data_IF_215039134159
#
_entry.id   IF_215039134159
#
_cell.length_a   1.000
_cell.length_b   1.000
_cell.length_c   1.000
_cell.angle_alpha   90.00
_cell.angle_beta   90.00
_cell.angle_gamma   90.00
#
_symmetry.space_group_name_H-M   'P 1'
#
loop_
_entity.id
_entity.type
_entity.pdbx_description
1 polymer ?
#
# COMPACT_ATOMS: atom_id res chain seq x y z
N UNK A 1 11.46 -3.58 -0.46
CA UNK A 1 9.85 -3.66 -0.70
C UNK A 1 9.34 -2.03 -1.09
N UNK A 2 8.70 -1.52 -2.01
CA UNK A 2 8.57 -1.11 -2.37
C UNK A 2 7.60 0.52 -1.39
N UNK A 3 8.12 1.77 -1.25
CA UNK A 3 7.27 2.32 -0.43
C UNK A 3 5.72 2.48 -0.29
N UNK A 4 5.30 2.90 0.57
CA UNK A 4 3.32 2.99 0.32
C UNK A 4 3.47 4.05 -0.47
N UNK A 5 4.10 5.31 -0.90
CA UNK A 5 4.10 6.23 -1.77
C UNK A 5 4.44 6.29 -3.50
N UNK A 6 5.41 5.01 -3.54
CA UNK A 6 5.87 4.36 -4.72
C UNK A 6 5.26 3.65 -5.02
N UNK A 7 3.72 3.00 -4.17
CA UNK A 7 2.83 1.86 -4.56
C UNK A 7 2.20 2.63 -5.07
N UNK A 8 1.65 4.09 -4.81
CA UNK A 8 0.50 4.91 -4.94
C UNK A 8 0.77 5.75 -6.06
N UNK A 9 2.01 6.08 -6.68
CA UNK A 9 2.66 6.61 -7.82
C UNK A 9 2.64 4.99 -8.95
N UNK A 10 2.88 4.01 -8.73
CA UNK A 10 3.08 3.04 -9.74
C UNK A 10 1.19 2.74 -10.13
N UNK A 11 0.39 2.93 -9.41
CA UNK A 11 -1.04 2.75 -9.65
C UNK A 11 -1.75 3.73 -10.64
N UNK A 12 -0.96 5.64 -9.98
CA UNK A 12 -1.56 6.13 -10.90
C UNK A 12 -1.03 5.91 -12.28
N UNK A 13 0.48 5.60 -12.56
CA UNK A 13 0.69 5.10 -13.93
C UNK A 13 0.03 4.57 -14.75
N UNK A 14 -0.25 3.38 -13.85
CA UNK A 14 -1.23 2.46 -14.74
C UNK A 14 -2.45 2.72 -14.77
N UNK A 15 -3.02 3.50 -14.10
CA UNK A 15 -4.66 4.09 -14.54
C UNK A 15 -4.49 4.83 -15.16
N UNK A 16 -3.29 5.65 -15.32
CA UNK A 16 -3.28 6.57 -17.04
C UNK A 16 -3.10 6.39 -18.12
N UNK A 17 -2.26 4.98 -17.52
CA UNK A 17 -2.12 4.06 -19.26
C UNK A 17 -3.27 3.41 -19.49
N UNK A 18 -4.18 2.86 -18.43
CA UNK A 18 -5.27 2.57 -18.93
C UNK A 18 -6.56 3.69 -19.11
N UNK A 19 -6.75 4.39 -19.08
CA UNK A 19 -7.07 6.02 -19.11
C UNK A 19 -7.26 6.17 -20.66
N UNK A 20 -5.70 6.47 -20.77
CA UNK A 20 -5.49 7.25 -22.32
C UNK A 20 -4.96 6.03 -23.64
N UNK A 21 -5.08 4.62 -23.13
CA UNK A 21 -5.13 3.82 -23.95
C UNK A 21 -6.59 3.83 -25.26
N UNK A 22 -5.89 2.89 -26.47
CA UNK A 22 -6.81 2.15 -27.27
C UNK A 22 -7.56 1.14 -26.36
N UNK A 23 -9.57 1.31 -26.60
CA UNK A 23 -10.52 -0.12 -26.40
C UNK A 23 -9.49 -1.63 -26.41
N UNK A 24 -8.77 -1.74 -27.54
CA UNK A 24 -7.81 -3.17 -28.25
C UNK A 24 -6.75 -3.17 -27.05
N UNK A 25 -6.46 -2.50 -26.51
CA UNK A 25 -5.38 -2.62 -25.45
C UNK A 25 -5.99 -2.70 -23.76
N UNK A 26 -7.04 -2.38 -23.67
CA UNK A 26 -7.85 -2.17 -22.48
C UNK A 26 -8.23 -3.56 -21.58
N UNK A 27 -8.11 -4.43 -22.13
CA UNK A 27 -8.32 -5.70 -20.97
C UNK A 27 -7.11 -6.03 -20.41
N UNK A 28 -5.97 -6.08 -21.49
CA UNK A 28 -4.49 -6.54 -20.83
C UNK A 28 -3.91 -5.47 -19.82
N UNK A 29 -4.90 -3.73 -19.88
CA UNK A 29 -4.43 -2.81 -18.97
C UNK A 29 -5.17 -2.98 -17.88
N UNK A 30 -6.27 -3.39 -17.73
CA UNK A 30 -7.18 -3.86 -16.66
C UNK A 30 -6.92 -5.29 -15.66
N UNK A 31 -6.33 -6.22 -16.56
CA UNK A 31 -5.74 -7.07 -15.94
C UNK A 31 -4.39 -7.04 -15.23
N UNK A 32 -3.39 -6.15 -15.34
CA UNK A 32 -2.75 -5.91 -15.13
C UNK A 32 -2.19 -4.19 -13.69
N UNK A 33 -3.79 -4.01 -13.85
CA UNK A 33 -3.91 -3.21 -12.68
C UNK A 33 -4.29 -3.70 -11.50
N UNK A 34 -5.30 -4.72 -11.53
CA UNK A 34 -5.86 -5.63 -11.10
C UNK A 34 -4.73 -6.34 -9.82
N UNK A 35 -4.06 -7.15 -11.00
CA UNK A 35 -2.65 -8.02 -10.34
C UNK A 35 -1.84 -7.01 -9.80
N UNK A 36 -1.85 -5.30 -10.09
CA UNK A 36 -0.33 -4.53 -9.10
C UNK A 36 -1.85 -4.08 -7.99
N UNK A 37 -2.74 -3.98 -7.65
CA UNK A 37 -3.78 -3.93 -6.76
C UNK A 37 -3.51 -5.22 -5.54
N UNK A 38 -3.28 -6.55 -5.83
CA UNK A 38 -3.18 -7.82 -5.36
C UNK A 38 -2.05 -7.54 -4.55
N UNK A 39 -0.69 -7.12 -5.17
CA UNK A 39 0.56 -7.16 -4.56
C UNK A 39 0.76 -6.30 -3.61
N UNK A 40 0.01 -4.92 -3.52
CA UNK A 40 0.54 -4.22 -2.67
C UNK A 40 -0.85 -3.91 -1.45
N UNK A 41 -0.23 -4.37 -0.45
CA UNK A 41 -0.95 -4.17 0.59
C UNK A 41 -2.37 -2.88 1.63
N UNK A 42 -0.91 -1.84 0.75
CA UNK A 42 -1.96 -0.71 1.07
C UNK A 42 -3.26 -0.76 0.27
N UNK A 43 -3.81 -1.32 -1.17
CA UNK A 43 -4.44 -1.32 -1.83
C UNK A 43 -5.27 -2.86 -1.51
N UNK A 44 -5.04 -3.69 -1.27
CA UNK A 44 -5.56 -4.52 -0.70
C UNK A 44 -6.45 -4.29 0.62
N UNK A 45 -6.03 -3.36 1.46
CA UNK A 45 -6.90 -3.08 2.25
C UNK A 45 -7.64 -2.24 1.90
N UNK A 46 -7.69 -0.87 1.40
CA UNK A 46 -8.19 -0.06 1.06
C UNK A 46 -9.34 -1.04 -0.15
N UNK A 47 -9.05 -1.56 -1.04
CA UNK A 47 -10.04 -2.24 -1.97
C UNK A 47 -11.04 -3.01 -1.13
N UNK A 48 -10.27 -3.76 0.10
CA UNK A 48 -11.32 -4.69 0.91
C UNK A 48 -12.04 -3.93 1.65
N UNK A 49 -11.87 -2.63 2.22
CA UNK A 49 -12.55 -1.94 3.14
C UNK A 49 -13.61 -1.07 2.28
N UNK A 50 -13.52 -1.07 0.99
CA UNK A 50 -14.19 -0.35 0.10
C UNK A 50 -15.45 -1.34 -0.13
N UNK A 51 -14.89 -2.40 -0.81
CA UNK A 51 -16.14 -3.33 -1.16
C UNK A 51 -16.74 -4.08 -0.28
N UNK A 52 -16.35 -4.15 0.70
CA UNK A 52 -16.90 -4.59 1.81
C UNK A 52 -18.10 -4.65 2.22
N UNK A 53 -19.28 -5.40 1.75
CA UNK A 53 -20.69 -5.71 1.95
C UNK A 53 -21.23 -4.63 0.65
N UNK A 54 -20.42 -4.27 -0.20
CA UNK A 54 -21.20 -4.05 -1.67
C UNK A 54 -21.72 -4.79 -2.43
N UNK A 55 -22.44 -4.97 -3.02
CA UNK A 55 -23.52 -5.48 -3.93
C UNK A 55 -23.34 -4.93 -5.22
N UNK A 56 -22.02 -5.90 -6.14
CA UNK A 56 -22.48 -5.05 -7.45
C UNK A 56 -23.63 -5.24 -8.12
N UNK A 57 -24.38 -6.44 -8.20
CA UNK A 57 -25.63 -6.67 -8.86
C UNK A 57 -26.69 -5.20 -8.66
N UNK A 58 -27.11 -4.99 -7.46
CA UNK A 58 -27.84 -3.89 -6.89
C UNK A 58 -26.49 -2.59 -7.93
N UNK A 59 -25.95 -1.95 -7.50
CA UNK A 59 -25.19 -0.84 -8.00
C UNK A 59 -25.27 -1.19 -9.52
N UNK A 60 -25.38 -2.27 -10.22
CA UNK A 60 -25.48 -2.07 -11.87
C UNK A 60 -26.65 -1.77 -11.75
N UNK A 61 -27.40 -2.25 -11.45
CA UNK A 61 -28.91 -1.54 -11.37
C UNK A 61 -29.61 0.10 -11.51
N UNK A 62 -28.42 0.55 -10.38
CA UNK A 62 -28.47 1.82 -9.98
C UNK A 62 -28.06 3.02 -10.21
N UNK A 63 -26.42 2.14 -10.90
CA UNK A 63 -25.63 3.60 -11.55
C UNK A 63 -25.47 3.20 -13.15
N UNK A 64 -26.16 2.51 -13.78
CA UNK A 64 -26.35 2.03 -15.14
C UNK A 64 -27.66 1.69 -15.25
N UNK A 65 -28.45 2.91 -15.29
CA UNK A 65 -29.85 3.52 -15.53
C UNK A 65 -29.96 3.45 -16.69
N UNK A 66 -31.59 2.63 -16.96
CA UNK A 66 -32.07 2.99 -18.49
C UNK A 66 -33.34 3.51 -18.15
N UNK A 67 -33.15 4.87 -19.18
CA UNK A 67 -34.61 5.85 -18.68
C UNK A 67 -34.79 5.72 -20.04
N UNK A 68 -36.15 5.68 -20.61
CA UNK A 68 -37.13 6.03 -21.44
C UNK A 68 -36.94 6.85 -21.93
N UNK A 69 -36.81 8.21 -21.89
CA UNK A 69 -36.59 9.44 -21.90
C UNK A 69 -35.33 10.16 -22.73
N UNK A 70 -34.41 9.18 -22.27
CA UNK A 70 -32.89 9.79 -22.00
C UNK A 70 -31.75 8.19 -22.68
N UNK A 71 -32.72 7.19 -22.59
CA UNK A 71 -31.51 5.70 -23.09
C UNK A 71 -30.67 5.58 -22.14
N UNK A 72 -30.47 4.58 -22.15
CA UNK A 72 -29.00 3.95 -21.22
C UNK A 72 -28.31 4.72 -21.09
N UNK A 73 -28.06 4.99 -19.49
CA UNK A 73 -26.70 6.05 -19.39
C UNK A 73 -25.93 5.52 -18.23
N UNK A 74 -25.06 6.00 -17.93
CA UNK A 74 -23.84 5.52 -16.67
C UNK A 74 -24.27 6.60 -15.84
N UNK A 75 -24.12 6.73 -14.40
CA UNK A 75 -24.70 7.89 -13.74
C UNK A 75 -23.49 7.31 -12.45
N UNK A 76 -22.54 8.37 -12.39
CA UNK A 76 -21.45 8.37 -11.63
C UNK A 76 -22.02 8.77 -10.08
N UNK A 77 -21.26 7.63 -8.72
CA UNK A 77 -22.38 7.49 -7.63
C UNK A 77 -21.22 8.92 -6.78
N UNK A 78 -22.25 9.38 -5.74
CA UNK A 78 -21.64 10.71 -5.34
C UNK A 78 -20.66 10.67 -4.12
N UNK A 79 -20.72 8.89 -3.15
CA UNK A 79 -19.90 8.81 -2.39
C UNK A 79 -18.35 8.89 -2.34
N UNK A 80 -17.45 8.48 -2.16
CA UNK A 80 -16.07 7.48 -2.38
C UNK A 80 -16.16 6.71 -2.34
N UNK A 81 -16.56 6.05 -1.13
CA UNK A 81 -16.46 4.96 -1.04
C UNK A 81 -17.52 3.95 -1.96
N UNK A 82 -18.45 3.90 -2.32
CA UNK A 82 -18.87 3.55 -3.47
C UNK A 82 -18.82 3.54 -5.17
N UNK A 83 -17.70 5.08 -5.11
CA UNK A 83 -17.19 5.26 -6.91
C UNK A 83 -16.04 4.01 -6.45
N UNK A 84 -14.99 3.67 -5.45
CA UNK A 84 -14.21 2.75 -5.33
C UNK A 84 -14.28 1.82 -5.72
N UNK A 85 -15.78 1.17 -4.73
CA UNK A 85 -16.58 -0.33 -4.81
C UNK A 85 -16.95 -0.40 -6.35
N UNK A 86 -18.01 0.41 -6.69
CA UNK A 86 -18.25 0.18 -8.11
C UNK A 86 -17.23 0.06 -9.67
N UNK A 87 -16.28 1.21 -9.26
CA UNK A 87 -14.92 1.07 -10.05
C UNK A 87 -14.22 -0.09 -9.93
N UNK A 88 -13.57 -0.68 -8.94
CA UNK A 88 -13.66 -1.95 -9.07
C UNK A 88 -13.94 -3.27 -9.49
N UNK A 89 -15.60 -2.99 -8.62
CA UNK A 89 -16.29 -4.38 -8.84
C UNK A 89 -16.86 -4.23 -10.62
N UNK A 90 -16.52 -3.21 -11.61
CA UNK A 90 -16.79 -3.45 -13.20
C UNK A 90 -15.17 -3.38 -13.74
N UNK A 91 -14.20 -3.22 -12.64
CA UNK A 91 -12.89 -3.57 -13.57
C UNK A 91 -12.45 -5.03 -13.48
N UNK A 92 -12.84 -5.47 -12.34
CA UNK A 92 -13.02 -7.26 -11.88
C UNK A 92 -14.15 -8.09 -13.00
N UNK A 93 -15.25 -7.50 -13.28
CA UNK A 93 -16.50 -7.99 -13.90
C UNK A 93 -16.01 -7.96 -15.47
N UNK A 94 -14.97 -7.01 -16.39
CA UNK A 94 -14.75 -6.95 -17.33
C UNK A 94 -13.51 -8.16 -17.28
N UNK A 95 -12.59 -7.98 -16.40
CA UNK A 95 -11.51 -8.86 -16.69
C UNK A 95 -11.80 -10.47 -16.22
N UNK A 96 -12.73 -10.96 -15.42
CA UNK A 96 -13.32 -12.07 -15.28
C UNK A 96 -14.41 -12.68 -16.18
N UNK A 97 -14.95 -11.77 -16.88
CA UNK A 97 -15.77 -12.27 -18.38
C UNK A 97 -17.22 -12.05 -17.85
N UNK A 98 -17.62 -11.68 -16.44
CA UNK A 98 -19.11 -11.64 -16.28
C UNK A 98 -19.36 -10.97 -16.93
N UNK A 99 -18.73 -9.37 -16.91
CA UNK A 99 -19.60 -8.45 -17.85
C UNK A 99 -18.85 -8.33 -19.30
N UNK A 100 -19.78 -8.24 -20.27
CA UNK A 100 -19.18 -8.19 -21.99
C UNK A 100 -18.97 -6.39 -22.11
N UNK A 101 -17.36 -6.25 -21.89
CA UNK A 101 -16.96 -4.97 -21.93
C UNK A 101 -17.30 -4.07 -23.59
N UNK A 102 -17.80 -4.83 -24.57
CA UNK A 102 -18.01 -4.32 -25.77
C UNK A 102 -19.77 -4.07 -25.60
N UNK A 103 -20.44 -4.91 -24.72
CA UNK A 103 -21.81 -4.43 -24.52
C UNK A 103 -21.92 -3.12 -23.65
N UNK A 104 -21.09 -3.52 -22.53
CA UNK A 104 -21.51 -2.27 -21.39
C UNK A 104 -20.76 -0.97 -22.29
N UNK A 105 -19.95 -0.84 -23.21
CA UNK A 105 -19.75 0.19 -24.13
C UNK A 105 -20.74 1.25 -24.64
N UNK A 106 -21.07 -0.02 -25.17
CA UNK A 106 -22.26 0.44 -26.42
C UNK A 106 -23.48 0.96 -25.99
N UNK A 107 -23.77 0.14 -24.67
CA UNK A 107 -24.94 0.41 -23.73
C UNK A 107 -24.82 1.35 -22.94
N UNK A 108 -24.16 1.77 -22.64
CA UNK A 108 -24.10 3.17 -21.43
C UNK A 108 -23.08 4.43 -21.71
N UNK A 109 -22.57 3.61 -22.66
CA UNK A 109 -21.58 4.80 -22.67
C UNK A 109 -20.76 4.97 -24.42
N UNK A 110 -22.58 4.80 -24.98
CA UNK A 110 -22.08 5.09 -26.60
C UNK A 110 -21.40 6.23 -27.22
N UNK A 111 -20.95 6.16 -28.06
CA UNK A 111 -20.08 7.26 -29.00
C UNK A 111 -20.23 6.72 -30.26
N UNK A 112 -19.64 7.52 -31.72
CA UNK A 112 -20.18 6.90 -33.27
C UNK A 112 -18.65 5.63 -33.00
N UNK A 113 -17.78 5.50 -32.18
CA UNK A 113 -16.99 3.93 -32.42
C UNK A 113 -16.83 3.94 -31.10
N UNK A 114 -16.09 2.65 -31.17
CA UNK A 114 -15.77 1.82 -29.98
C UNK A 114 -14.57 2.47 -29.04
N UNK A 115 -13.77 3.62 -29.33
CA UNK A 115 -12.52 4.63 -28.90
C UNK A 115 -13.40 5.23 -28.13
N UNK A 116 -14.15 6.20 -29.27
CA UNK A 116 -15.06 7.05 -27.84
C UNK A 116 -16.06 6.72 -27.59
N UNK A 117 -16.31 5.20 -27.48
CA UNK A 117 -17.16 4.92 -26.11
C UNK A 117 -15.97 4.12 -25.39
N UNK A 118 -15.32 3.95 -25.18
CA UNK A 118 -14.16 3.93 -24.13
C UNK A 118 -12.89 5.06 -23.75
N UNK A 119 -13.08 6.10 -24.45
CA UNK A 119 -12.75 7.28 -24.18
C UNK A 119 -13.91 8.02 -23.25
N UNK A 120 -15.16 7.86 -23.08
CA UNK A 120 -16.60 8.16 -22.34
C UNK A 120 -16.18 7.86 -21.37
N UNK A 121 -16.51 5.87 -21.15
CA UNK A 121 -16.05 5.13 -20.04
C UNK A 121 -14.77 5.96 -19.13
N UNK A 122 -13.50 6.20 -20.45
CA UNK A 122 -12.44 6.26 -18.89
C UNK A 122 -12.81 7.84 -18.51
N UNK A 123 -13.28 8.93 -18.84
CA UNK A 123 -13.71 10.04 -18.77
C UNK A 123 -14.70 9.95 -17.19
N UNK A 124 -15.85 9.64 -17.99
CA UNK A 124 -16.83 9.02 -17.07
C UNK A 124 -17.14 8.11 -15.26
N UNK A 125 -15.79 6.97 -15.34
CA UNK A 125 -15.92 5.90 -14.97
C UNK A 125 -14.26 5.98 -14.05
N UNK A 126 -13.31 5.80 -15.01
CA UNK A 126 -12.13 5.51 -14.29
C UNK A 126 -11.78 6.75 -14.26
N UNK A 127 -11.73 8.04 -14.72
CA UNK A 127 -11.14 9.14 -13.84
C UNK A 127 -11.50 9.41 -12.53
N UNK A 128 -12.29 9.84 -12.39
CA UNK A 128 -13.34 9.26 -10.75
C UNK A 128 -12.99 8.71 -9.87
N UNK A 129 -12.76 6.97 -10.29
CA UNK A 129 -12.34 6.55 -9.49
C UNK A 129 -10.76 6.78 -9.29
N UNK A 130 -9.73 6.97 -10.50
CA UNK A 130 -8.53 6.92 -9.91
C UNK A 130 -8.56 7.83 -8.96
N UNK A 131 -9.53 9.22 -8.96
CA UNK A 131 -9.30 10.51 -8.03
C UNK A 131 -9.32 10.18 -6.32
N UNK A 132 -10.64 9.48 -6.74
CA UNK A 132 -10.85 8.87 -5.01
C UNK A 132 -10.28 7.53 -4.35
N UNK A 133 -9.19 7.00 -5.58
CA UNK A 133 -8.32 5.91 -4.81
C UNK A 133 -6.88 6.64 -4.80
N UNK A 134 -7.11 7.77 -5.21
CA UNK A 134 -5.44 8.55 -4.78
C UNK A 134 -6.00 8.75 -3.68
N UNK A 135 -6.84 9.82 -3.51
CA UNK A 135 -7.50 10.38 -2.56
C UNK A 135 -7.35 9.69 -1.04
N UNK A 136 -8.11 8.79 -1.30
CA UNK A 136 -8.39 7.80 -0.19
C UNK A 136 -6.85 6.88 0.43
N UNK A 137 -6.18 6.64 -0.44
CA UNK A 137 -4.75 5.95 -0.12
C UNK A 137 -3.94 7.17 0.13
N UNK A 138 -4.11 8.30 0.09
CA UNK A 138 -3.04 9.28 0.43
C UNK A 138 -3.76 9.59 1.83
N UNK A 139 -4.42 9.68 2.10
CA UNK A 139 -5.49 9.79 3.07
C UNK A 139 -5.10 8.74 4.41
N UNK A 140 -5.11 7.60 3.92
CA UNK A 140 -4.79 6.03 4.27
C UNK A 140 -3.12 6.24 4.76
N UNK A 141 -2.31 6.80 3.96
CA UNK A 141 -0.65 7.37 4.31
C UNK A 141 -0.56 8.44 5.26
N UNK A 142 -1.50 9.47 4.75
CA UNK A 142 -1.49 10.61 5.85
C UNK A 142 -1.76 10.24 7.45
N UNK A 143 -2.82 9.21 7.27
CA UNK A 143 -3.81 8.88 8.37
C UNK A 143 -2.77 7.76 9.28
N UNK A 144 -1.93 6.96 8.72
CA UNK A 144 -1.16 6.36 8.93
C UNK A 144 0.40 7.21 9.69
N UNK A 145 0.38 8.18 8.92
CA UNK A 145 1.64 9.27 9.14
C UNK A 145 1.00 10.18 10.17
N UNK A 146 0.17 10.35 10.67
CA UNK A 146 -1.28 11.20 11.16
C UNK A 146 -1.38 9.94 12.50
N UNK A 147 -1.46 8.81 12.23
CA UNK A 147 -1.57 7.89 13.47
C UNK A 147 -0.11 7.63 14.39
N UNK A 148 0.72 8.09 13.58
CA UNK A 148 2.03 8.34 14.26
C UNK A 148 2.40 9.50 14.97
N UNK A 149 1.98 10.56 14.14
CA UNK A 149 1.94 11.98 14.97
C UNK A 149 0.78 12.41 15.85
N UNK A 150 -0.32 11.46 15.71
CA UNK A 150 -1.46 11.95 16.71
C UNK A 150 -1.73 10.41 17.70
N UNK A 151 -0.65 10.00 18.28
CA UNK A 151 0.02 9.17 19.34
C UNK A 151 0.52 10.04 20.37
N UNK A 152 0.50 11.42 20.14
CA UNK A 152 0.44 12.43 21.05
C UNK A 152 -0.84 12.69 21.51
N UNK A 153 -1.91 12.02 21.95
CA UNK A 153 -2.79 12.54 22.46
C UNK A 153 -4.35 11.75 22.80
N UNK A 154 -3.77 10.90 24.65
CA UNK A 154 -3.84 9.97 24.94
C UNK A 154 -4.72 8.82 25.33
N UNK A 155 -4.50 7.96 26.25
CA UNK A 155 -3.63 7.69 27.68
C UNK A 155 -2.24 7.46 27.52
N UNK A 156 -1.51 7.81 27.89
CA UNK A 156 0.17 7.84 27.87
C UNK A 156 0.59 6.31 28.32
N UNK A 157 0.70 5.58 26.89
CA UNK A 157 1.65 4.33 27.68
C UNK A 157 2.61 4.50 26.63
N UNK A 158 3.49 5.16 27.21
CA UNK A 158 4.58 5.50 27.12
C UNK A 158 5.41 4.42 26.23
N UNK A 159 5.92 4.89 24.87
CA UNK A 159 7.13 3.97 24.31
C UNK A 159 8.00 3.89 25.30
N UNK A 160 8.66 3.11 25.29
CA UNK A 160 9.85 2.55 26.11
C UNK A 160 11.29 3.46 25.76
N UNK A 161 11.32 3.66 24.16
CA UNK A 161 12.20 4.53 24.20
C UNK A 161 11.50 5.75 23.53
N UNK A 162 12.24 7.17 23.59
CA UNK A 162 12.36 8.52 23.08
C UNK A 162 12.20 8.15 21.43
N UNK A 163 11.61 9.42 20.58
CA UNK A 163 11.95 9.43 19.44
C UNK A 163 12.82 9.13 18.93
N UNK A 164 14.02 10.59 19.76
CA UNK A 164 15.44 10.45 20.23
C UNK A 164 16.39 9.51 20.21
N UNK A 165 16.05 8.58 20.92
CA UNK A 165 16.98 7.27 20.99
C UNK A 165 16.58 6.66 19.96
N UNK A 166 15.15 6.41 19.61
CA UNK A 166 15.01 5.82 18.40
C UNK A 166 16.02 6.08 17.37
N UNK A 167 16.32 7.44 17.04
CA UNK A 167 16.91 8.30 16.13
C UNK A 167 18.10 7.64 15.91
N UNK A 168 18.59 8.04 17.29
CA UNK A 168 20.26 7.42 17.72
C UNK A 168 20.65 5.74 17.63
N UNK A 169 19.60 5.29 17.54
CA UNK A 169 19.73 3.80 17.36
C UNK A 169 19.54 3.69 16.02
N UNK A 170 19.12 4.11 15.41
CA UNK A 170 19.00 4.11 13.57
C UNK A 170 19.97 4.71 13.34
N UNK A 171 21.01 5.62 13.09
CA UNK A 171 22.38 6.16 13.20
C UNK A 171 22.88 5.26 13.39
N UNK A 172 22.89 4.59 14.64
CA UNK A 172 24.05 3.45 14.88
C UNK A 172 24.28 2.33 14.02
N UNK A 173 23.07 1.71 13.65
CA UNK A 173 22.63 0.66 13.20
C UNK A 173 22.76 0.61 11.38
N UNK A 174 22.39 2.27 10.92
CA UNK A 174 23.17 2.54 9.58
C UNK A 174 24.68 2.64 9.09
N UNK A 175 25.34 2.97 10.45
CA UNK A 175 26.70 2.78 10.25
C UNK A 175 27.52 0.94 10.54
N UNK A 176 26.92 -0.05 11.45
CA UNK A 176 27.09 -1.11 11.75
C UNK A 176 26.69 -1.62 10.25
N UNK A 177 25.76 -1.26 9.39
CA UNK A 177 25.34 -2.16 8.44
C UNK A 177 26.36 -1.92 7.26
N UNK A 178 26.69 -0.66 7.31
CA UNK A 178 28.07 -0.32 6.14
C UNK A 178 29.38 -1.25 7.05
N UNK A 179 29.54 -1.90 8.04
CA UNK A 179 30.25 -2.66 8.37
C UNK A 179 30.14 -3.83 8.15
N UNK A 180 28.79 -4.13 8.07
CA UNK A 180 28.48 -5.87 8.10
C UNK A 180 28.41 -6.01 6.34
N UNK A 181 28.27 -5.04 5.73
CA UNK A 181 28.09 -5.25 4.10
C UNK A 181 29.71 -5.63 3.89
N UNK A 182 31.02 -5.31 4.35
CA UNK A 182 32.16 -5.43 4.13
C UNK A 182 32.77 -6.45 4.97
N UNK A 183 31.99 -7.56 5.79
CA UNK A 183 32.68 -9.14 6.13
C UNK A 183 32.77 -10.03 5.07
N UNK A 184 33.74 -10.50 4.91
CA UNK A 184 34.35 -11.73 4.35
C UNK A 184 33.61 -12.82 5.00
N UNK A 185 32.49 -12.91 4.79
CA UNK A 185 32.24 -14.14 5.57
C UNK A 185 31.03 -14.53 4.34
N UNK A 186 30.79 -16.15 4.41
CA UNK A 186 29.73 -16.76 3.28
C UNK A 186 28.25 -15.65 3.23
N UNK A 187 27.78 -15.82 2.03
CA UNK A 187 26.82 -15.49 1.58
C UNK A 187 25.66 -15.69 2.06
N UNK A 188 25.20 -16.42 2.75
CA UNK A 188 23.71 -16.91 3.52
C UNK A 188 24.54 -16.55 4.96
N UNK A 189 25.31 -16.73 5.61
CA UNK A 189 25.49 -15.99 6.75
C UNK A 189 25.73 -14.80 7.04
N UNK A 190 25.58 -13.95 5.51
CA UNK A 190 25.59 -12.65 5.60
C UNK A 190 23.80 -12.02 5.02
N UNK A 191 23.30 -12.86 4.70
CA UNK A 191 22.07 -12.68 4.44
C UNK A 191 21.16 -13.24 5.98
N UNK A 192 21.51 -14.14 6.59
CA UNK A 192 21.08 -14.45 8.00
C UNK A 192 21.20 -13.05 8.98
N UNK A 193 22.21 -12.58 8.69
CA UNK A 193 22.78 -11.12 10.31
C UNK A 193 22.11 -9.92 9.80
N UNK A 194 22.02 -10.13 8.18
CA UNK A 194 20.88 -8.86 7.43
C UNK A 194 19.06 -8.95 8.07
N UNK A 195 18.81 -10.36 8.20
CA UNK A 195 17.63 -10.84 8.40
C UNK A 195 17.42 -9.90 10.25
N UNK A 196 18.77 -10.15 10.97
CA UNK A 196 18.54 -10.40 12.23
C UNK A 196 18.79 -8.45 12.30
N UNK A 197 18.98 -7.94 11.68
CA UNK A 197 18.83 -6.30 11.55
C UNK A 197 18.10 -5.48 11.35
N UNK A 198 17.63 -6.41 10.05
CA UNK A 198 16.32 -5.86 9.61
C UNK A 198 14.91 -6.26 10.32
N UNK A 199 15.10 -7.19 10.96
CA UNK A 199 14.33 -7.49 12.56
C UNK A 199 14.53 -6.85 13.46
N UNK A 200 15.45 -6.17 14.20
CA UNK A 200 15.74 -5.46 14.89
C UNK A 200 15.23 -3.92 14.78
N UNK A 201 15.44 -3.25 13.40
CA UNK A 201 15.00 -2.24 13.20
C UNK A 201 13.09 -1.90 13.28
N UNK A 202 12.72 -3.22 12.55
CA UNK A 202 11.53 -3.25 12.55
C UNK A 202 10.51 -3.31 13.84
N UNK A 203 11.62 -3.90 15.54
CA UNK A 203 11.16 -4.39 16.68
C UNK A 203 11.56 -2.83 17.52
N UNK A 204 12.37 -1.97 16.63
CA UNK A 204 12.56 -0.57 17.31
C UNK A 204 10.86 0.01 18.38
N UNK A 205 10.05 -0.36 17.09
CA UNK A 205 8.58 0.83 17.83
C UNK A 205 7.80 -0.44 18.46
N UNK A 206 8.47 -1.25 18.60
CA UNK A 206 7.17 -2.45 19.56
C UNK A 206 6.82 -1.89 20.83
N UNK A 207 5.70 -2.06 21.61
CA UNK A 207 5.63 -1.29 23.00
C UNK A 207 5.99 -2.56 23.97
N UNK A 208 6.12 -3.87 23.85
CA UNK A 208 6.46 -4.84 24.43
C UNK A 208 8.14 -4.77 24.43
N UNK A 209 8.65 -4.67 26.09
CA UNK A 209 10.04 -4.79 26.26
C UNK A 209 11.02 -5.95 25.36
N UNK A 210 10.15 -6.79 25.77
CA UNK A 210 10.77 -9.11 25.61
C UNK A 210 10.58 -8.55 24.26
N UNK A 211 10.03 -8.01 22.93
CA UNK A 211 10.31 -8.19 21.93
C UNK A 211 11.55 -7.26 21.52
N UNK A 212 11.85 -6.27 21.72
CA UNK A 212 13.10 -5.15 21.72
C UNK A 212 13.88 -5.59 21.91
N UNK A 213 14.09 -6.57 23.01
CA UNK A 213 15.12 -7.31 23.60
C UNK A 213 15.21 -8.67 23.27
N UNK A 214 14.39 -9.33 22.74
CA UNK A 214 14.99 -10.41 21.61
C UNK A 214 15.51 -9.84 20.55
N UNK A 215 14.82 -9.05 19.93
CA UNK A 215 15.48 -8.71 18.42
C UNK A 215 16.85 -7.84 18.24
N UNK A 216 16.65 -7.25 19.79
CA UNK A 216 18.34 -6.79 19.86
C UNK A 216 19.28 -8.31 20.25
N UNK A 217 19.04 -9.17 20.91
CA UNK A 217 20.03 -10.04 21.42
C UNK A 217 20.41 -10.75 19.77
N UNK A 218 19.66 -10.96 18.92
CA UNK A 218 19.44 -11.85 17.58
C UNK A 218 20.39 -10.67 16.82
N UNK A 219 20.49 -9.54 16.84
CA UNK A 219 21.81 -8.53 15.99
C UNK A 219 22.79 -8.42 17.36
N UNK A 220 23.01 -8.66 18.55
CA UNK A 220 24.08 -8.61 19.49
C UNK A 220 24.90 -10.09 18.88
N UNK A 221 24.28 -10.87 19.13
CA UNK A 221 24.67 -12.20 19.20
C UNK A 221 25.09 -12.66 17.84
N UNK A 222 24.83 -12.38 16.62
CA UNK A 222 24.51 -12.31 15.28
C UNK A 222 26.14 -11.22 14.89
N UNK A 223 26.25 -9.87 15.37
CA UNK A 223 27.78 -8.95 15.83
C UNK A 223 28.45 -9.86 16.11
N UNK A 224 28.50 -10.18 17.56
CA UNK A 224 29.62 -10.89 18.55
C UNK A 224 30.39 -11.70 17.83
N UNK A 225 29.44 -12.85 17.33
CA UNK A 225 29.91 -14.13 16.41
C UNK A 225 31.09 -14.00 15.74
N UNK A 226 31.53 -12.74 15.23
CA UNK A 226 32.26 -12.19 14.07
C UNK A 226 33.24 -11.51 14.75
N UNK A 227 33.63 -11.93 16.26
CA UNK A 227 34.22 -10.95 17.19
C UNK A 227 35.16 -9.22 16.59
N UNK A 228 33.73 -8.47 16.52
CA UNK A 228 34.17 -6.95 16.17
C UNK A 228 33.39 -6.43 17.00
N UNK A 229 34.60 -5.41 17.88
CA UNK A 229 34.35 -4.50 18.68
C UNK A 229 33.02 -3.75 17.68
N UNK A 230 31.86 -3.07 18.09
CA UNK A 230 31.12 -2.64 17.67
C UNK A 230 30.49 -1.50 18.69
N UNK A 231 31.61 -0.21 19.07
CA UNK A 231 30.92 1.01 19.62
C UNK A 231 29.22 1.19 19.43
N UNK A 232 29.09 1.28 18.30
CA UNK A 232 27.44 0.91 17.95
C UNK A 232 26.51 0.36 19.06
N UNK A 233 27.12 -0.75 18.91
CA UNK A 233 26.37 -1.86 19.55
C UNK A 233 26.28 -1.56 21.54
N UNK A 234 27.07 -1.27 21.79
CA UNK A 234 27.78 -0.66 23.53
C UNK A 234 26.22 0.68 23.34
N UNK A 235 26.50 1.52 22.54
CA UNK A 235 25.90 2.62 22.93
C UNK A 235 24.21 2.15 22.42
N UNK A 236 23.92 1.62 21.41
CA UNK A 236 23.03 0.66 21.92
C UNK A 236 22.22 -0.24 22.82
N UNK A 237 23.19 -0.37 23.41
CA UNK A 237 22.34 -1.17 24.80
C UNK A 237 22.80 -0.48 25.93
N UNK A 238 23.33 0.76 25.92
CA UNK A 238 23.39 1.48 27.21
C UNK A 238 21.45 2.77 26.90
N UNK A 239 21.27 2.96 25.73
CA UNK A 239 20.07 3.27 25.52
C UNK A 239 18.69 2.59 25.85
N UNK A 240 19.12 1.27 25.41
CA UNK A 240 18.09 0.42 26.11
C UNK A 240 17.98 0.12 27.10
N UNK A 241 19.01 0.32 27.93
CA UNK A 241 19.40 0.51 29.64
C UNK A 241 18.36 1.29 30.01
N UNK A 242 18.80 2.16 29.76
CA UNK A 242 17.91 3.71 29.95
C UNK A 242 16.32 3.58 29.70
N UNK A 243 16.08 2.81 29.24
CA UNK A 243 14.56 2.69 28.13
C UNK A 243 14.16 1.52 29.56
N UNK A 244 14.49 0.82 30.23
CA UNK A 244 14.23 -0.49 30.65
C UNK A 244 14.10 -1.01 30.32
N UNK A 245 14.60 -1.94 29.16
CA UNK A 245 14.50 -2.79 28.25
C UNK A 245 15.77 -3.57 28.43
N UNK A 246 16.60 -3.17 29.04
CA UNK A 246 17.64 -4.14 29.40
C UNK A 246 17.69 -4.53 30.72
#
# INVERSE_FOLDING_TARGET
>A
MLTQAMSVDAFAANMDKLINCQYVLSAKKISNLLKGISLSRLFYELFGYCSDGFDYAAARKKYFSTNAAYGRRFILPTDSRTIIALGFSVLYAIDSGEEDFVTLLNDYFYEKNINGAYTRFANELLVPFKKEVISVANAMINAKENEYEVSEAAPIKKNLLSDEDISVIKVLLEQSKGVILQYKIEPNLKSELMTLYDNFVSELYDVEPEKIKAAFFGYKYGILFHKRHDAGLEKIAEILKKGGIL
#
